data_IF_197843298663
#
_entry.id   IF_197843298663
#
_cell.length_a   1.000
_cell.length_b   1.000
_cell.length_c   1.000
_cell.angle_alpha   90.00
_cell.angle_beta   90.00
_cell.angle_gamma   90.00
#
_symmetry.space_group_name_H-M   'P 1'
#
loop_
_entity.id
_entity.type
_entity.pdbx_description
1 polymer ?
#
# COMPACT_ATOMS: atom_id res chain seq x y z
N UNK A 1 -4.77 0.91 16.13
CA UNK A 1 -4.70 1.38 14.33
C UNK A 1 -4.40 0.64 13.49
N UNK A 2 -4.78 0.42 12.13
CA UNK A 2 -4.62 -0.74 11.05
C UNK A 2 -3.29 0.34 11.36
N UNK A 3 -1.89 -1.45 10.76
CA UNK A 3 -0.33 -0.43 10.73
C UNK A 3 0.33 0.19 11.90
N UNK A 4 -0.39 0.16 13.28
CA UNK A 4 0.81 0.51 14.46
C UNK A 4 2.21 -0.14 14.60
N UNK A 5 1.89 -1.53 13.93
CA UNK A 5 3.44 -2.56 14.31
C UNK A 5 3.95 -2.11 13.08
N UNK A 6 3.37 -1.72 12.15
CA UNK A 6 4.05 -1.40 10.78
C UNK A 6 5.28 -0.27 10.83
N UNK A 7 4.37 0.48 11.39
CA UNK A 7 4.86 1.99 11.61
C UNK A 7 6.12 1.82 12.76
N UNK A 8 5.48 1.24 13.67
CA UNK A 8 6.73 1.22 15.27
C UNK A 8 7.66 0.04 14.59
N UNK A 9 7.65 -0.69 14.05
CA UNK A 9 8.98 -1.62 13.03
C UNK A 9 9.66 -0.74 12.23
N UNK A 10 9.23 0.01 11.27
CA UNK A 10 9.75 0.95 10.49
C UNK A 10 10.81 2.36 11.34
N UNK A 11 10.17 2.75 12.32
CA UNK A 11 10.28 3.60 13.47
C UNK A 11 12.01 3.45 14.30
N UNK A 12 11.37 1.94 14.34
CA UNK A 12 12.77 1.47 15.34
C UNK A 12 13.90 1.17 14.83
N UNK A 13 14.12 1.23 13.55
CA UNK A 13 15.09 1.29 12.53
C UNK A 13 15.67 -0.13 12.48
N UNK A 14 17.12 -0.84 11.73
CA UNK A 14 17.76 -1.69 12.08
C UNK A 14 17.29 -2.58 11.51
N UNK A 15 17.97 -4.02 12.00
CA UNK A 15 17.58 -4.51 10.88
C UNK A 15 16.23 -5.15 10.52
N UNK A 16 14.82 -4.93 11.19
CA UNK A 16 13.32 -5.71 11.82
C UNK A 16 13.07 -4.34 10.65
N UNK A 17 13.43 -3.51 10.51
CA UNK A 17 12.50 -2.26 9.51
C UNK A 17 13.81 -1.93 8.28
N UNK A 18 14.07 -2.71 7.61
CA UNK A 18 15.69 -2.90 6.50
C UNK A 18 14.66 -4.35 5.91
N UNK A 19 14.20 -5.53 6.75
CA UNK A 19 13.17 -6.38 6.59
C UNK A 19 11.98 -6.53 5.99
N UNK A 20 11.40 -5.84 6.90
CA UNK A 20 9.98 -4.94 6.71
C UNK A 20 10.17 -3.91 5.40
N UNK A 21 10.87 -3.21 5.50
CA UNK A 21 10.86 -2.97 4.06
C UNK A 21 11.32 -3.18 2.62
N UNK A 22 12.03 -3.93 2.85
CA UNK A 22 12.43 -5.75 1.65
C UNK A 22 11.11 -6.19 1.31
N UNK A 23 10.47 -6.47 2.15
CA UNK A 23 9.21 -7.48 2.24
C UNK A 23 7.54 -6.76 1.76
N UNK A 24 7.61 -5.34 1.79
CA UNK A 24 6.90 -4.39 1.45
C UNK A 24 7.00 -4.36 -0.45
N UNK A 25 8.17 -4.14 -0.66
CA UNK A 25 9.01 -4.05 -1.50
C UNK A 25 8.83 -4.70 -2.71
N UNK A 26 9.02 -5.84 -2.25
CA UNK A 26 8.88 -7.22 -2.74
C UNK A 26 6.97 -7.59 -2.70
N UNK A 27 6.12 -7.36 -1.84
CA UNK A 27 4.97 -7.26 -1.85
C UNK A 27 4.46 -6.45 -2.90
N UNK A 28 4.71 -4.91 -3.17
CA UNK A 28 4.56 -4.18 -4.29
C UNK A 28 4.76 -4.16 -5.69
N UNK A 29 6.20 -5.20 -5.88
CA UNK A 29 6.56 -5.57 -7.02
C UNK A 29 5.51 -6.63 -7.78
N UNK A 30 5.07 -7.92 -6.85
CA UNK A 30 4.12 -9.13 -6.90
C UNK A 30 3.15 -8.78 -7.13
N UNK A 31 2.50 -7.66 -6.46
CA UNK A 31 0.86 -7.10 -6.44
C UNK A 31 1.36 -6.57 -8.45
N UNK A 32 1.80 -5.72 -8.58
CA UNK A 32 2.07 -4.84 -10.03
C UNK A 32 2.04 -5.79 -10.86
N UNK A 33 2.78 -7.03 -10.72
CA UNK A 33 2.63 -8.60 -11.89
C UNK A 33 1.05 -8.61 -11.80
N UNK A 34 0.33 -9.23 -10.55
CA UNK A 34 -0.74 -9.62 -10.21
C UNK A 34 -1.99 -9.12 -10.94
N UNK A 35 -1.73 -7.19 -10.73
CA UNK A 35 -2.74 -6.47 -10.88
C UNK A 35 -3.82 -6.15 -9.58
N UNK A 36 -3.01 -6.31 -8.60
CA UNK A 36 -3.72 -6.70 -7.09
C UNK A 36 -3.83 -4.66 -6.76
N UNK A 37 -2.45 -4.17 -7.50
CA UNK A 37 -2.39 -2.68 -6.60
C UNK A 37 -4.03 -1.71 -6.86
N UNK A 38 -4.07 -1.10 -5.56
CA UNK A 38 -5.54 -0.50 -5.90
C UNK A 38 -5.09 1.13 -6.81
N UNK A 39 -6.31 1.25 -7.55
CA UNK A 39 -5.95 2.72 -8.08
C UNK A 39 -6.31 3.77 -7.66
N UNK A 40 -6.11 5.02 -8.27
CA UNK A 40 -5.89 6.25 -7.35
C UNK A 40 -5.73 7.10 -8.66
N UNK A 41 -6.82 8.46 -7.67
CA UNK A 41 -6.43 9.28 -8.87
C UNK A 41 -5.79 10.91 -8.44
N UNK A 42 -4.71 10.90 -8.94
CA UNK A 42 -3.58 12.08 -8.13
C UNK A 42 -3.73 13.34 -9.09
N UNK A 43 -4.11 14.39 -8.46
CA UNK A 43 -4.19 15.78 -9.02
C UNK A 43 -2.49 16.70 -8.62
N UNK A 44 -2.50 16.24 -9.93
CA UNK A 44 -0.78 17.24 -9.66
C UNK A 44 -0.81 18.28 -9.57
N UNK A 45 -1.90 19.25 -9.49
CA UNK A 45 -1.45 20.65 -9.22
C UNK A 45 -1.74 20.44 -7.96
N UNK A 46 -2.68 19.96 -6.58
CA UNK A 46 -2.36 20.11 -5.58
C UNK A 46 -2.31 19.17 -4.71
N UNK A 47 -1.61 18.10 -5.42
CA UNK A 47 -0.79 17.31 -4.54
C UNK A 47 -1.99 16.13 -4.10
N UNK A 48 -3.27 15.97 -4.19
CA UNK A 48 -4.74 15.64 -3.98
C UNK A 48 -4.61 14.03 -4.40
N UNK A 49 -4.70 13.19 -3.55
CA UNK A 49 -5.35 11.49 -4.07
C UNK A 49 -6.27 11.89 -3.61
N UNK A 50 -7.01 10.90 -4.56
CA UNK A 50 -8.38 11.04 -4.90
C UNK A 50 -9.03 8.96 -5.45
N UNK A 51 -10.26 8.66 -4.74
CA UNK A 51 -10.48 7.63 -5.32
C UNK A 51 -11.63 7.96 -6.60
N UNK A 52 -11.58 6.55 -7.62
CA UNK A 52 -12.25 6.74 -8.52
C UNK A 52 -13.79 7.29 -8.49
N UNK A 53 -14.57 6.77 -6.97
CA UNK A 53 -15.87 7.57 -6.64
C UNK A 53 -15.53 9.10 -6.37
N UNK A 54 -15.03 9.54 -5.92
CA UNK A 54 -14.18 10.82 -4.95
C UNK A 54 -14.42 11.55 -6.73
N UNK A 55 -13.67 11.38 -7.41
CA UNK A 55 -13.26 11.81 -8.80
C UNK A 55 -14.82 11.90 -9.49
N UNK A 56 -15.57 10.80 -9.62
CA UNK A 56 -16.88 10.89 -10.33
C UNK A 56 -18.28 11.71 -9.45
N UNK A 57 -17.99 12.13 -8.31
CA UNK A 57 -18.60 12.81 -7.49
C UNK A 57 -18.35 14.49 -7.82
N UNK A 58 -17.09 14.47 -8.42
CA UNK A 58 -16.62 16.19 -8.52
C UNK A 58 -17.50 17.12 -9.13
N UNK A 59 -17.78 18.13 -8.94
CA UNK A 59 -18.46 18.99 -9.45
C UNK A 59 -17.80 20.02 -10.75
N UNK A 60 -18.91 19.84 -11.79
CA UNK A 60 -18.37 19.72 -13.60
C UNK A 60 -17.18 21.05 -13.43
N UNK A 61 -17.21 22.29 -12.49
CA UNK A 61 -16.57 23.60 -12.58
C UNK A 61 -15.24 23.48 -12.21
N UNK A 62 -14.62 22.28 -10.58
CA UNK A 62 -13.84 21.65 -9.94
C UNK A 62 -13.01 20.95 -11.11
N UNK A 63 -13.97 20.27 -11.69
CA UNK A 63 -13.10 18.99 -12.83
C UNK A 63 -12.48 19.34 -13.94
N UNK A 64 -13.48 20.76 -14.60
CA UNK A 64 -12.71 21.80 -15.55
C UNK A 64 -11.16 22.35 -15.28
N UNK A 65 -11.35 22.86 -13.96
CA UNK A 65 -9.82 22.90 -13.50
C UNK A 65 -8.77 22.13 -13.23
N UNK A 66 -9.29 20.69 -12.85
CA UNK A 66 -8.01 20.14 -12.97
C UNK A 66 -7.98 18.65 -13.62
N UNK A 67 -8.91 18.49 -14.96
CA UNK A 67 -8.83 17.81 -15.63
C UNK A 67 -7.71 16.96 -16.42
N UNK A 68 -6.93 18.26 -16.68
CA UNK A 68 -5.67 18.33 -17.20
C UNK A 68 -4.06 17.59 -16.37
N UNK A 69 -4.76 17.45 -15.23
CA UNK A 69 -3.95 17.50 -13.94
C UNK A 69 -4.00 16.66 -13.42
N UNK A 70 -5.09 14.96 -13.73
CA UNK A 70 -5.65 14.01 -13.28
C UNK A 70 -4.83 13.01 -13.33
N UNK A 71 -4.15 12.18 -13.03
CA UNK A 71 -3.09 11.16 -13.50
C UNK A 71 -3.93 9.92 -12.29
N UNK A 72 -3.88 8.95 -13.50
CA UNK A 72 -4.36 7.00 -12.53
C UNK A 72 -3.12 7.03 -12.57
N UNK A 73 -3.00 6.82 -10.93
CA UNK A 73 -1.91 6.17 -10.23
C UNK A 73 -2.17 4.61 -9.38
N UNK A 74 -1.12 3.68 -9.04
CA UNK A 74 -1.50 3.20 -8.66
C UNK A 74 -0.93 2.77 -7.21
N UNK A 75 -1.86 2.10 -5.84
CA UNK A 75 -1.67 2.60 -4.42
C UNK A 75 -1.32 1.25 -3.99
N UNK A 76 -0.48 1.19 -2.78
CA UNK A 76 -0.63 0.02 -2.34
C UNK A 76 -1.92 -0.16 -1.40
N UNK A 77 -2.44 -1.40 -1.45
CA UNK A 77 -3.58 -1.83 -1.03
C UNK A 77 -3.80 -1.54 0.25
N UNK A 78 -4.79 -0.97 0.85
CA UNK A 78 -4.82 -0.59 2.53
C UNK A 78 -5.01 -1.84 3.72
N UNK A 79 -5.66 -2.91 2.84
CA UNK A 79 -6.19 -3.85 3.57
C UNK A 79 -5.14 -5.27 3.71
N UNK A 80 -3.66 -4.61 2.66
CA UNK A 80 -2.65 -5.41 3.19
C UNK A 80 -1.67 -4.54 4.27
N UNK A 81 -1.93 -3.33 4.71
CA UNK A 81 -1.10 -2.79 5.94
C UNK A 81 -1.71 -3.62 7.21
N UNK A 82 -3.34 -4.05 7.74
CA UNK A 82 -3.57 -5.17 8.22
C UNK A 82 -2.78 -6.21 8.35
N UNK A 83 -2.45 -7.15 6.96
CA UNK A 83 -1.94 -8.00 7.04
C UNK A 83 -0.68 -8.05 7.96
N UNK A 84 0.07 -6.95 6.97
CA UNK A 84 1.46 -6.70 7.58
C UNK A 84 1.72 -6.49 8.76
N UNK A 85 0.52 -5.85 9.41
CA UNK A 85 0.26 -5.50 10.94
C UNK A 85 0.11 -6.93 11.89
N UNK A 86 -0.60 -7.73 11.10
CA UNK A 86 -0.64 -8.97 11.35
C UNK A 86 0.06 -10.05 11.29
N UNK A 87 1.24 -10.18 10.48
CA UNK A 87 2.33 -10.47 10.16
C UNK A 87 3.36 -10.39 10.88
N UNK A 88 3.52 -8.89 11.35
CA UNK A 88 4.52 -8.50 12.43
C UNK A 88 4.15 -9.17 13.72
N UNK A 89 3.18 -9.19 14.29
CA UNK A 89 2.48 -9.64 15.59
C UNK A 89 2.65 -11.20 15.47
N UNK A 90 2.86 -12.05 14.47
CA UNK A 90 2.92 -13.69 14.55
C UNK A 90 4.59 -13.68 14.46
N UNK A 91 5.16 -12.55 14.45
CA UNK A 91 6.16 -13.24 14.51
C UNK A 91 6.98 -13.89 12.75
N UNK A 92 6.37 -13.45 11.89
CA UNK A 92 6.44 -13.97 10.67
C UNK A 92 7.99 -13.02 10.40
N UNK A 93 8.47 -12.02 10.57
CA UNK A 93 9.78 -11.18 9.91
C UNK A 93 11.11 -12.04 10.32
N UNK A 94 10.76 -12.46 11.67
CA UNK A 94 11.84 -13.56 12.50
C UNK A 94 11.53 -14.71 12.01
N UNK A 95 10.84 -15.39 11.72
CA UNK A 95 10.55 -16.93 11.35
C UNK A 95 10.77 -17.02 9.88
N UNK A 96 10.66 -16.30 9.11
CA UNK A 96 10.32 -16.57 7.82
C UNK A 96 11.40 -15.61 7.00
N UNK A 97 11.83 -16.42 5.51
CA UNK A 97 12.73 -15.61 4.42
C UNK A 97 11.52 -14.75 3.33
N UNK A 98 11.62 -13.58 3.34
CA UNK A 98 11.21 -12.19 2.75
C UNK A 98 9.85 -13.67 1.71
N UNK A 99 10.56 -13.86 0.57
CA UNK A 99 9.67 -14.63 0.05
C UNK A 99 8.78 -15.55 0.54
N UNK A 100 8.65 -16.02 1.78
CA UNK A 100 8.03 -16.86 1.89
C UNK A 100 6.82 -15.71 3.21
N UNK A 101 7.04 -14.90 3.67
CA UNK A 101 6.35 -13.66 3.81
C UNK A 101 5.70 -13.15 2.84
N UNK A 102 5.93 -12.91 1.65
CA UNK A 102 5.21 -12.36 0.10
C UNK A 102 4.17 -13.41 -0.13
N UNK A 103 4.62 -14.53 -0.04
CA UNK A 103 3.45 -15.38 -0.39
C UNK A 103 2.87 -15.89 0.35
N UNK A 104 2.94 -16.03 1.79
CA UNK A 104 2.22 -15.86 2.86
C UNK A 104 0.51 -14.66 2.59
N UNK A 105 1.59 -13.46 2.58
CA UNK A 105 0.45 -12.06 2.57
C UNK A 105 -0.35 -12.07 1.45
N UNK A 106 0.03 -12.57 -0.03
CA UNK A 106 -0.80 -12.39 -0.99
C UNK A 106 -1.82 -13.90 -1.09
N UNK A 107 -1.41 -15.18 -0.62
CA UNK A 107 -2.64 -15.92 -0.14
C UNK A 107 -3.75 -15.42 0.75
N UNK A 108 -3.47 -14.58 1.46
CA UNK A 108 -4.37 -13.92 2.62
C UNK A 108 -4.51 -15.21 3.67
N UNK A 109 -5.20 -14.86 5.08
CA UNK A 109 -4.90 -15.57 6.09
C UNK A 109 -6.03 -16.99 5.82
N UNK A 110 -5.80 -18.08 5.68
CA UNK A 110 -6.88 -19.58 5.79
C UNK A 110 -7.43 -19.42 6.83
#
# INVERSE_FOLDING_TARGET
MPADLVLATLGAGGQPAMKLANVIQKLVAEAAKLGELDEAIYVRSTGQLMTDDEADVLPAEQLAVVKDHLVRVKRFPVRWLDRLDDAIGRGLLWRYPDEEIVRIMLMGPR
#
